data_IF_622148154298
#
_entry.id   IF_622148154298
#
_cell.length_a   1.000
_cell.length_b   1.000
_cell.length_c   1.000
_cell.angle_alpha   90.00
_cell.angle_beta   90.00
_cell.angle_gamma   90.00
#
_symmetry.space_group_name_H-M   'P 1'
#
loop_
_entity.id
_entity.type
_entity.pdbx_description
1 polymer ?
#
# COMPACT_ATOMS: atom_id res chain seq x y z
N UNK A 1 2.65 24.86 -1.10
CA UNK A 1 0.95 24.37 -0.68
C UNK A 1 1.79 22.80 -0.33
N UNK A 2 0.99 22.63 1.03
CA UNK A 2 1.71 21.44 1.35
C UNK A 2 0.53 20.37 0.67
N UNK A 3 0.85 19.64 -0.05
CA UNK A 3 -0.34 18.28 -1.27
C UNK A 3 0.80 17.36 -0.94
N UNK A 4 -0.17 16.05 -1.34
CA UNK A 4 -0.40 15.08 -1.58
C UNK A 4 -1.06 14.35 -2.62
N UNK A 5 -0.94 13.64 -3.40
CA UNK A 5 -1.25 13.24 -4.18
C UNK A 5 -1.05 11.71 -4.96
N UNK A 6 -2.17 10.35 -4.97
CA UNK A 6 -2.30 9.67 -5.73
C UNK A 6 -1.99 9.65 -7.14
N UNK A 7 -1.59 8.41 -7.91
CA UNK A 7 -1.64 8.15 -9.12
C UNK A 7 -1.39 6.90 -9.23
N UNK A 8 -1.99 6.21 -10.74
CA UNK A 8 -1.48 5.28 -10.58
C UNK A 8 0.16 4.66 -11.29
N UNK A 9 0.57 3.90 -10.91
CA UNK A 9 1.93 3.26 -11.96
C UNK A 9 1.53 3.03 -13.38
N UNK A 10 2.43 2.69 -14.26
CA UNK A 10 2.03 2.63 -15.37
C UNK A 10 1.42 1.14 -15.73
N UNK A 11 0.98 0.78 -16.29
CA UNK A 11 0.34 -0.48 -17.19
C UNK A 11 1.16 -1.53 -16.83
N UNK A 12 2.33 -1.13 -17.74
CA UNK A 12 3.74 -2.07 -17.56
C UNK A 12 4.19 -2.02 -16.24
N UNK A 13 4.55 -1.81 -15.59
CA UNK A 13 4.90 -1.36 -14.03
C UNK A 13 3.71 -2.24 -13.52
N UNK A 14 2.67 -1.81 -13.47
CA UNK A 14 1.46 -2.87 -12.66
C UNK A 14 1.17 -4.49 -13.11
N UNK A 15 1.60 -4.60 -14.66
CA UNK A 15 1.83 -6.14 -15.13
C UNK A 15 2.66 -6.96 -14.31
N UNK A 16 4.30 -6.17 -14.28
CA UNK A 16 5.05 -6.90 -13.45
C UNK A 16 4.71 -7.04 -11.75
N UNK A 17 4.26 -6.61 -11.48
CA UNK A 17 3.89 -6.59 -9.79
C UNK A 17 2.91 -7.38 -10.06
N UNK A 18 2.05 -7.62 -11.01
CA UNK A 18 0.95 -8.87 -11.17
C UNK A 18 1.37 -10.20 -11.04
N UNK A 19 2.95 -10.22 -11.84
CA UNK A 19 3.66 -11.84 -12.43
C UNK A 19 2.51 -12.19 -13.34
N UNK A 20 1.73 -11.66 -14.08
CA UNK A 20 0.43 -12.46 -15.23
C UNK A 20 0.43 -11.80 -16.34
N UNK A 21 0.09 -12.53 -17.16
CA UNK A 21 0.17 -11.71 -18.48
C UNK A 21 -1.33 -11.52 -18.61
N UNK A 22 -1.67 -10.33 -19.36
CA UNK A 22 -3.15 -10.13 -19.87
C UNK A 22 -4.29 -9.60 -18.56
N UNK A 23 -3.40 -8.20 -17.43
CA UNK A 23 -4.28 -7.19 -16.58
C UNK A 23 -4.76 -6.54 -16.79
N UNK A 24 -4.80 -6.24 -18.37
CA UNK A 24 -5.63 -4.88 -18.38
C UNK A 24 -6.78 -4.33 -18.47
N UNK A 25 -7.79 -5.23 -17.67
CA UNK A 25 -9.35 -5.28 -17.29
C UNK A 25 -8.73 -4.60 -16.03
N UNK A 26 -8.11 -5.27 -15.41
CA UNK A 26 -8.00 -4.87 -13.53
C UNK A 26 -7.09 -3.93 -13.39
N UNK A 27 -6.00 -3.55 -14.13
CA UNK A 27 -5.79 -2.39 -14.59
C UNK A 27 -6.44 -1.02 -14.63
N UNK A 28 -7.42 -1.40 -15.66
CA UNK A 28 -8.11 -0.28 -16.23
C UNK A 28 -9.34 -0.19 -14.50
N UNK A 29 -9.50 -1.17 -13.94
CA UNK A 29 -10.33 -0.96 -12.96
C UNK A 29 -10.02 -0.48 -11.74
N UNK A 30 -8.46 -0.43 -11.47
CA UNK A 30 -8.05 0.43 -10.18
C UNK A 30 -8.35 1.54 -10.21
N UNK A 31 -8.69 1.64 -8.52
CA UNK A 31 -9.42 2.45 -8.03
C UNK A 31 -8.35 3.63 -7.15
N UNK A 32 -8.20 4.70 -7.18
CA UNK A 32 -7.45 5.48 -6.76
C UNK A 32 -7.80 6.11 -5.20
N UNK A 33 -7.15 5.85 -4.17
CA UNK A 33 -7.44 5.60 -2.57
C UNK A 33 -8.15 6.90 -2.55
N UNK A 34 -9.35 7.25 -1.77
CA UNK A 34 -10.01 7.92 -1.31
C UNK A 34 -10.47 7.90 0.09
N UNK A 35 -10.76 9.25 0.86
CA UNK A 35 -11.62 8.91 2.09
C UNK A 35 -12.96 8.69 2.23
N UNK A 36 -13.18 7.74 2.86
CA UNK A 36 -14.42 7.76 3.18
C UNK A 36 -15.36 8.71 3.58
N UNK A 37 -15.57 9.75 4.41
CA UNK A 37 -15.95 10.53 4.97
C UNK A 37 -15.28 11.78 5.36
N UNK A 38 -15.76 12.62 5.56
CA UNK A 38 -14.98 14.59 5.25
C UNK A 38 -14.03 14.41 6.82
N UNK A 39 -14.19 13.78 7.38
CA UNK A 39 -13.79 13.37 8.93
C UNK A 39 -12.66 12.56 8.91
N UNK A 40 -12.62 11.54 7.94
CA UNK A 40 -11.51 10.48 8.06
C UNK A 40 -9.99 10.82 7.82
N UNK A 41 -9.18 10.31 8.69
CA UNK A 41 -8.20 10.63 8.50
C UNK A 41 -7.20 9.65 7.27
N UNK A 42 -7.69 8.62 6.99
CA UNK A 42 -7.21 7.44 6.29
C UNK A 42 -7.71 7.45 4.67
N UNK A 43 -7.17 7.55 4.04
CA UNK A 43 -7.05 7.43 2.68
C UNK A 43 -7.21 5.56 2.38
N UNK A 44 -8.93 5.15 1.87
CA UNK A 44 -9.37 3.60 1.92
C UNK A 44 -8.04 3.16 0.66
N UNK A 45 -6.80 2.76 0.97
CA UNK A 45 -7.07 1.23 -0.81
C UNK A 45 -7.50 0.22 -1.37
N UNK A 46 -8.18 0.37 -2.23
CA UNK A 46 -8.73 -0.83 -2.77
C UNK A 46 -7.45 -2.09 -3.17
N UNK A 47 -8.22 -3.57 -3.37
CA UNK A 47 -7.63 -4.58 -3.77
C UNK A 47 -7.91 -4.26 -5.32
N UNK A 48 -6.61 -4.90 -6.37
CA UNK A 48 -7.52 -5.32 -7.64
C UNK A 48 -7.67 -6.28 -7.76
N UNK A 49 -7.40 -7.45 -7.15
CA UNK A 49 -7.45 -8.83 -7.02
C UNK A 49 -8.61 -9.41 -6.29
N UNK A 50 -9.07 -10.52 -6.24
CA UNK A 50 -10.14 -10.80 -5.06
C UNK A 50 -8.88 -11.65 -4.39
N UNK A 51 -9.31 -12.00 -3.35
CA UNK A 51 -8.64 -11.86 -2.38
C UNK A 51 -9.55 -13.54 -1.36
N UNK A 52 -9.16 -14.44 -1.12
CA UNK A 52 -9.35 -15.87 -0.17
C UNK A 52 -8.34 -16.33 0.38
N UNK A 53 -8.44 -16.06 1.74
CA UNK A 53 -7.33 -16.15 2.80
C UNK A 53 -7.73 -17.44 4.00
N UNK A 54 -7.45 -18.61 3.95
CA UNK A 54 -7.76 -19.29 5.06
C UNK A 54 -6.57 -19.12 6.13
N UNK A 55 -7.01 -19.66 7.42
CA UNK A 55 -6.27 -18.89 8.33
C UNK A 55 -4.79 -19.28 8.51
N UNK A 56 -3.16 -18.57 8.22
CA UNK A 56 -2.04 -18.51 8.42
C UNK A 56 -1.94 -18.23 6.85
N UNK A 57 -2.81 -18.47 5.61
CA UNK A 57 -2.18 -17.63 4.01
C UNK A 57 -1.90 -16.23 4.50
N UNK A 58 -1.28 -16.21 3.19
CA UNK A 58 -0.98 -14.64 2.96
C UNK A 58 -0.70 -14.10 1.55
N UNK A 59 -1.09 -12.96 1.44
CA UNK A 59 -1.29 -12.17 0.26
C UNK A 59 0.00 -11.06 -0.05
N UNK A 60 0.15 -10.97 -1.06
CA UNK A 60 1.41 -9.76 -1.34
C UNK A 60 0.30 -8.85 -2.71
N UNK A 61 -0.48 -7.67 -2.30
CA UNK A 61 -1.21 -7.51 -3.35
C UNK A 61 -0.51 -6.08 -3.85
N UNK A 62 -0.85 -5.87 -4.67
CA UNK A 62 0.26 -5.23 -5.98
C UNK A 62 -1.26 -3.70 -6.14
N UNK A 63 -0.89 -2.73 -5.19
CA UNK A 63 -2.04 -1.98 -5.74
C UNK A 63 -2.43 -1.00 -6.76
N UNK A 64 -1.18 -0.88 -7.60
CA UNK A 64 -1.39 -0.25 -9.05
C UNK A 64 -1.34 1.21 -8.54
N UNK A 65 -1.06 1.54 -7.10
CA UNK A 65 -0.70 2.86 -7.08
C UNK A 65 0.70 3.33 -6.56
N UNK A 66 0.88 4.66 -6.74
CA UNK A 66 2.01 5.45 -6.28
C UNK A 66 1.58 6.79 -5.46
N UNK A 67 2.11 7.18 -4.88
CA UNK A 67 1.59 8.79 -4.33
C UNK A 67 3.27 9.58 -4.41
N UNK A 68 2.90 10.81 -4.67
CA UNK A 68 3.61 11.73 -4.97
C UNK A 68 3.42 13.02 -3.66
N UNK A 69 4.40 13.29 -2.98
CA UNK A 69 4.13 14.21 -1.55
C UNK A 69 5.28 15.15 -1.32
N UNK A 70 5.21 16.46 -0.80
CA UNK A 70 6.17 17.14 -0.27
C UNK A 70 7.21 16.13 0.98
N UNK A 71 8.21 17.12 0.61
CA UNK A 71 9.30 16.33 1.81
C UNK A 71 8.72 16.65 2.64
N UNK A 72 9.55 15.61 3.99
CA UNK A 72 9.36 15.33 5.82
C UNK A 72 7.94 14.93 5.46
N UNK A 73 7.09 14.19 4.89
CA UNK A 73 5.77 13.79 4.82
C UNK A 73 5.90 11.92 4.25
N UNK A 74 5.28 11.62 5.36
CA UNK A 74 5.38 10.26 5.16
C UNK A 74 3.90 9.60 5.13
N UNK A 75 3.29 8.39 4.21
CA UNK A 75 2.30 7.76 3.97
C UNK A 75 2.03 6.69 5.27
N UNK A 76 1.82 6.47 5.63
CA UNK A 76 1.48 5.36 7.07
C UNK A 76 0.37 4.34 6.62
N UNK A 77 0.72 3.31 6.23
CA UNK A 77 -0.35 2.05 5.95
C UNK A 77 -0.38 1.48 7.13
N UNK A 78 -2.31 1.18 7.20
CA UNK A 78 -2.75 0.38 8.25
C UNK A 78 -3.38 -0.43 7.43
N UNK A 79 -3.78 -1.38 8.83
CA UNK A 79 -5.28 -2.19 8.24
C UNK A 79 -6.82 -1.69 8.57
N UNK A 80 -7.60 -1.68 7.88
CA UNK A 80 -9.03 -1.84 8.11
C UNK A 80 -9.53 -2.04 8.84
N UNK A 81 -9.83 -1.64 10.29
CA UNK A 81 -9.92 -1.85 11.46
C UNK A 81 -11.19 -2.99 11.47
N UNK A 82 -12.42 -2.97 10.42
CA UNK A 82 -13.11 -3.72 10.21
C UNK A 82 -12.68 -5.28 10.06
N UNK A 83 -11.62 -5.16 9.14
CA UNK A 83 -10.77 -6.26 8.89
C UNK A 83 -10.11 -7.24 9.75
N UNK A 84 -9.03 -6.41 10.44
CA UNK A 84 -8.55 -6.52 11.78
C UNK A 84 -9.33 -7.25 12.84
N UNK A 85 -10.62 -6.87 13.27
CA UNK A 85 -11.37 -6.76 14.14
C UNK A 85 -11.89 -8.14 14.11
N UNK A 86 -12.44 -8.51 12.87
CA UNK A 86 -13.50 -9.54 12.13
C UNK A 86 -12.50 -10.58 12.08
N UNK A 87 -11.41 -10.27 11.71
CA UNK A 87 -10.74 -12.02 10.92
C UNK A 87 -9.14 -11.95 11.59
N UNK A 88 -8.70 -10.72 12.55
CA UNK A 88 -7.82 -10.90 12.51
C UNK A 88 -6.66 -10.89 11.02
N UNK A 89 -6.94 -10.08 10.17
CA UNK A 89 -6.14 -9.76 8.99
C UNK A 89 -5.13 -8.79 9.78
N UNK A 90 -4.09 -9.41 9.07
CA UNK A 90 -2.66 -7.75 9.59
C UNK A 90 -1.47 -7.94 8.34
N UNK A 91 -0.91 -6.59 9.05
CA UNK A 91 -0.17 -6.04 7.54
C UNK A 91 1.18 -7.60 8.11
N UNK A 92 2.02 -7.88 7.58
CA UNK A 92 3.26 -8.35 7.89
C UNK A 92 4.84 -7.51 8.57
N UNK A 93 4.72 -6.21 7.90
CA UNK A 93 5.11 -5.14 8.67
C UNK A 93 4.78 -4.26 8.99
N UNK A 94 3.84 -4.41 9.89
CA UNK A 94 3.19 -3.99 10.66
C UNK A 94 1.94 -2.58 10.67
N UNK A 95 2.95 -1.83 9.89
CA UNK A 95 2.81 -0.38 9.53
C UNK A 95 3.62 -0.28 8.41
N UNK A 96 3.04 0.09 6.95
CA UNK A 96 3.91 0.43 5.28
C UNK A 96 4.30 1.68 5.60
N UNK A 97 5.46 2.19 5.69
CA UNK A 97 6.36 3.27 6.11
C UNK A 97 6.93 3.83 3.97
N UNK A 98 6.10 4.20 3.80
CA UNK A 98 6.25 5.03 1.95
C UNK A 98 6.90 6.51 2.16
N UNK A 99 7.89 6.57 2.06
CA UNK A 99 8.72 7.39 1.80
C UNK A 99 8.50 8.61 0.83
N UNK A 100 8.75 9.71 1.12
CA UNK A 100 8.36 10.87 -0.24
C UNK A 100 9.11 10.67 -1.64
N UNK A 101 10.76 10.33 -0.86
CA UNK A 101 11.52 9.84 -2.58
C UNK A 101 11.02 8.10 -3.53
N UNK A 102 10.12 7.56 -2.45
CA UNK A 102 10.09 6.26 -3.25
C UNK A 102 8.87 6.58 -4.60
N UNK A 103 8.51 7.63 -5.07
CA UNK A 103 7.57 7.82 -6.30
C UNK A 103 8.48 7.92 -7.41
N UNK A 104 9.65 8.03 -7.09
CA UNK A 104 10.83 8.23 -8.06
C UNK A 104 11.78 6.88 -8.38
N UNK A 105 11.52 5.98 -7.49
CA UNK A 105 12.11 4.15 -8.04
C UNK A 105 11.85 3.41 -9.34
N UNK A 106 12.80 3.40 -9.75
CA UNK A 106 12.47 2.16 -10.73
C UNK A 106 11.13 1.38 -10.73
N UNK A 107 10.61 1.32 -9.98
CA UNK A 107 9.10 0.53 -9.83
C UNK A 107 8.38 1.39 -9.99
N UNK A 108 8.60 2.93 -10.40
CA UNK A 108 7.78 3.80 -10.24
C UNK A 108 7.17 4.21 -8.59
N UNK A 109 7.74 3.59 -7.63
CA UNK A 109 6.74 4.43 -6.07
C UNK A 109 5.43 3.04 -6.29
N UNK A 110 5.56 2.26 -6.88
CA UNK A 110 4.47 1.26 -7.06
C UNK A 110 4.32 0.29 -5.38
N UNK A 111 3.38 0.92 -4.61
CA UNK A 111 2.71 0.56 -3.25
C UNK A 111 2.17 -0.98 -3.30
N UNK A 112 2.82 -1.91 -2.37
CA UNK A 112 1.94 -2.84 -2.49
C UNK A 112 2.21 -3.24 -0.96
N UNK A 113 1.18 -4.31 -0.89
CA UNK A 113 0.48 -4.54 0.88
C UNK A 113 0.41 -5.71 0.55
N UNK A 114 1.14 -6.13 2.29
CA UNK A 114 1.64 -7.72 2.16
C UNK A 114 0.90 -8.00 3.63
N UNK A 115 -0.68 -8.83 3.51
CA UNK A 115 -1.24 -9.21 4.47
C UNK A 115 -1.40 -10.63 5.10
N UNK A 116 -1.54 -11.14 6.13
CA UNK A 116 -1.50 -12.77 6.84
C UNK A 116 -3.28 -12.49 7.50
N UNK A 117 -3.57 -13.45 6.98
CA UNK A 117 -4.65 -13.89 7.75
C UNK A 117 -4.32 -14.79 9.19
N UNK A 118 -4.45 -14.08 10.64
CA UNK A 118 -4.22 -14.43 11.74
C UNK A 118 -4.61 -14.99 12.11
N UNK A 119 -6.05 -15.00 12.32
CA UNK A 119 -7.51 -15.80 12.71
C UNK A 119 -7.17 -17.31 13.01
N UNK A 120 -7.33 -17.12 14.23
CA UNK A 120 -7.09 -18.78 15.82
C UNK A 120 -8.88 -18.69 15.75
N UNK A 121 -9.64 -18.45 15.28
CA UNK A 121 -11.41 -18.92 15.50
C UNK A 121 -11.78 -19.33 13.88
N UNK A 122 -10.72 -20.12 12.86
CA UNK A 122 -11.20 -20.24 12.26
C UNK A 122 -11.53 -19.70 10.63
N UNK A 123 -11.73 -18.23 10.87
CA UNK A 123 -12.30 -16.73 9.81
C UNK A 123 -11.73 -17.28 8.50
N UNK A 124 -12.03 -17.82 7.19
CA UNK A 124 -11.92 -17.04 5.95
C UNK A 124 -11.65 -15.52 5.82
N UNK A 125 -10.94 -15.07 5.49
CA UNK A 125 -10.89 -13.52 4.61
C UNK A 125 -11.70 -13.81 3.01
N UNK A 126 -12.69 -13.35 3.06
CA UNK A 126 -13.12 -12.99 1.06
C UNK A 126 -13.17 -11.54 1.29
N UNK A 127 -12.57 -10.87 0.24
CA UNK A 127 -12.64 -9.77 -0.19
C UNK A 127 -12.16 -9.55 -1.80
N UNK A 128 -13.53 -8.53 -2.33
CA UNK A 128 -13.41 -8.78 -3.99
C UNK A 128 -12.67 -7.78 -4.12
N UNK A 129 -12.36 -8.22 -5.69
CA UNK A 129 -11.90 -7.08 -6.31
C UNK A 129 -12.15 -5.44 -6.17
N UNK A 130 -11.70 -4.67 -6.28
CA UNK A 130 -12.03 -3.15 -6.08
C UNK A 130 -13.19 -2.72 -4.85
N UNK A 131 -12.84 -3.66 -3.36
CA UNK A 131 -13.20 -3.48 -2.41
C UNK A 131 -12.26 -2.82 -1.26
N UNK A 132 -12.14 -2.24 -0.60
CA UNK A 132 -11.26 -1.58 0.64
C UNK A 132 -10.18 -2.88 1.69
N UNK A 133 -9.31 -2.37 1.76
CA UNK A 133 -8.18 -3.78 2.16
C UNK A 133 -7.34 -3.25 3.15
N UNK A 134 -6.88 -1.90 2.95
CA UNK A 134 -6.15 -0.94 3.65
C UNK A 134 -6.56 0.37 3.94
N UNK A 135 -5.80 1.18 4.40
CA UNK A 135 -5.92 2.78 4.74
C UNK A 135 -4.57 3.29 4.87
N UNK A 136 -4.30 4.60 4.08
CA UNK A 136 -3.07 5.22 3.89
C UNK A 136 -2.85 6.53 5.02
N UNK A 137 -2.65 7.14 6.07
CA UNK A 137 -2.68 8.00 6.60
C UNK A 137 -1.28 9.23 6.53
N UNK A 138 -1.46 10.32 5.66
CA UNK A 138 -0.09 10.94 5.75
C UNK A 138 0.50 11.64 6.51
N UNK A 139 1.47 12.27 7.32
CA UNK A 139 2.16 12.29 8.61
C UNK A 139 3.32 13.23 8.46
N UNK A 140 3.61 14.03 9.60
CA UNK A 140 4.95 14.72 9.01
C UNK A 140 5.87 13.87 10.18
N UNK A 141 6.98 14.02 9.45
CA UNK A 141 8.07 13.69 10.46
C UNK A 141 9.02 14.30 10.58
N UNK A 142 10.11 14.56 11.44
CA UNK A 142 11.39 14.62 11.60
C UNK A 142 12.87 14.40 11.66
N UNK A 143 13.86 15.28 11.29
CA UNK A 143 15.32 14.48 10.88
C UNK A 143 15.77 14.84 12.05
N UNK A 144 17.07 13.75 12.24
CA UNK A 144 17.69 14.31 13.54
C UNK A 144 18.95 15.71 13.16
N UNK A 145 19.87 16.18 13.69
CA UNK A 145 20.66 17.29 13.68
C UNK A 145 21.68 16.60 12.62
N UNK A 146 22.19 15.91 12.80
CA UNK A 146 23.89 14.86 12.03
C UNK A 146 22.91 14.03 11.31
N UNK A 147 21.95 14.32 10.70
CA UNK A 147 21.60 12.77 9.92
C UNK A 147 22.10 13.61 8.57
N UNK A 148 22.59 12.64 7.81
CA UNK A 148 23.70 12.28 6.82
C UNK A 148 23.93 11.74 5.20
N UNK A 149 22.12 11.06 5.54
CA UNK A 149 21.32 10.53 4.41
C UNK A 149 21.76 11.11 3.40
N UNK A 150 22.31 10.89 2.21
CA UNK A 150 22.64 11.32 0.97
C UNK A 150 21.89 11.08 0.00
N UNK A 151 21.49 9.43 -0.15
CA UNK A 151 21.32 8.69 -0.96
C UNK A 151 19.39 8.87 -1.49
N UNK A 152 19.05 8.67 -2.82
CA UNK A 152 17.58 8.62 -2.62
C UNK A 152 16.84 6.81 -3.32
N UNK A 153 16.03 6.64 -2.67
CA UNK A 153 15.80 5.61 -2.67
C UNK A 153 15.18 4.87 -4.02
N UNK A 154 15.75 3.97 -4.25
CA UNK A 154 15.93 2.77 -5.60
C UNK A 154 15.44 1.32 -5.26
N UNK A 155 14.48 1.21 -5.84
CA UNK A 155 13.42 0.05 -5.16
C UNK A 155 12.42 0.13 -4.30
N UNK A 156 12.10 -0.93 -4.58
CA UNK A 156 10.70 -1.77 -3.26
C UNK A 156 11.56 -3.01 -2.29
N UNK A 157 11.33 -2.75 -1.17
CA UNK A 157 11.22 -3.92 0.01
C UNK A 157 12.84 -4.14 -0.36
N UNK A 158 13.42 -3.80 0.76
CA UNK A 158 14.43 -3.97 1.42
C UNK A 158 16.24 -3.07 0.46
N UNK A 159 15.72 -2.14 -0.17
CA UNK A 159 16.99 -1.62 -1.32
C UNK A 159 17.79 -0.64 -0.70
N UNK A 160 17.51 -0.71 0.73
CA UNK A 160 18.31 0.35 1.59
C UNK A 160 18.95 -0.23 2.63
N UNK A 161 19.95 -1.92 2.48
CA UNK A 161 20.23 -2.90 2.97
C UNK A 161 21.20 -3.37 1.62
N UNK A 162 21.98 -2.52 1.45
CA UNK A 162 23.10 -3.16 0.69
C UNK A 162 24.08 -2.65 1.11
#
# INVERSE_FOLDING_TARGET
MNSAKFYKVSYEQFQTGMEKEDVKDIYDAIKLPRRATKGSAGYDFYTPIDIHLEPGETVKIPTGIRCEMNERWVLMIYPRSGLGFKYRLQLNNTVGVIDSDYFYSDNEGHIFIKMTNDSNEGKVVDVQAGQGIAQGIFMTYGITEDDDAIETRNGGFGSTTK
#
